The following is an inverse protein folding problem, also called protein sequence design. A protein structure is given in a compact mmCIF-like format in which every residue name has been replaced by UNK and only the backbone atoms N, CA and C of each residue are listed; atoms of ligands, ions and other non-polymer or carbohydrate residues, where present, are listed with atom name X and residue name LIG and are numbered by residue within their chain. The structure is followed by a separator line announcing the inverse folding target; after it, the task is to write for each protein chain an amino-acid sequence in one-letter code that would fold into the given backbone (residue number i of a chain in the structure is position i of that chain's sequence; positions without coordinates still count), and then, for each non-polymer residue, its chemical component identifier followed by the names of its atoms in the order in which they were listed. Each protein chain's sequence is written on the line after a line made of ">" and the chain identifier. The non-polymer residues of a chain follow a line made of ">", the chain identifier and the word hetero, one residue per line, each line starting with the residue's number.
data_IF_682760488217
#
_entry.id   IF_682760488217
#
_cell.length_a   1.000
_cell.length_b   1.000
_cell.length_c   1.000
_cell.angle_alpha   90.00
_cell.angle_beta   90.00
_cell.angle_gamma   90.00
#
_symmetry.space_group_name_H-M   'P 1'
#
loop_
_entity.id
_entity.type
_entity.pdbx_description
1 polymer ?
#
# COMPACT_ATOMS: atom_id res chain seq x y z
N UNK A 1 -10.89 24.17 18.35
CA UNK A 1 -10.61 22.35 18.68
C UNK A 1 -11.08 22.24 17.58
N UNK A 2 -10.28 21.65 16.38
CA UNK A 2 -10.73 21.20 14.95
C UNK A 2 -10.28 19.30 15.82
N UNK A 3 -12.32 18.94 15.96
CA UNK A 3 -11.86 17.53 16.04
C UNK A 3 -11.55 16.87 14.97
N UNK A 4 -10.43 16.19 14.54
CA UNK A 4 -10.23 15.56 14.12
C UNK A 4 -10.80 14.14 14.07
N UNK A 5 -12.47 14.18 13.71
CA UNK A 5 -12.81 12.94 13.87
C UNK A 5 -12.26 12.02 12.32
N UNK A 6 -11.15 11.60 12.60
CA UNK A 6 -10.53 10.52 11.71
C UNK A 6 -11.35 9.40 11.64
N UNK A 7 -12.49 9.13 11.25
CA UNK A 7 -13.17 8.14 11.10
C UNK A 7 -12.01 6.84 10.96
N UNK A 8 -12.84 5.81 12.37
CA UNK A 8 -12.23 4.40 12.32
C UNK A 8 -12.61 3.86 11.36
N UNK A 9 -12.32 4.05 9.99
CA UNK A 9 -12.50 3.56 8.71
C UNK A 9 -11.50 2.33 8.37
N UNK A 10 -11.76 1.23 7.88
CA UNK A 10 -11.41 0.19 7.56
C UNK A 10 -10.79 1.01 6.20
N UNK A 11 -9.07 0.81 5.65
CA UNK A 11 -8.73 1.06 4.18
C UNK A 11 -8.27 -0.16 3.86
N UNK A 12 -8.24 -0.41 2.70
CA UNK A 12 -7.69 -1.02 1.83
C UNK A 12 -6.34 -0.58 0.78
N UNK A 13 -5.36 -1.09 0.74
CA UNK A 13 -4.03 -1.52 0.19
C UNK A 13 -4.39 -1.33 -0.95
N UNK A 14 -4.22 -0.67 -2.21
CA UNK A 14 -3.91 -1.08 -3.62
C UNK A 14 -2.92 -1.13 -3.80
N UNK A 15 -2.10 -2.33 -4.99
CA UNK A 15 -0.67 -2.15 -5.40
C UNK A 15 -0.49 -1.41 -6.92
N UNK A 16 0.49 -1.39 -7.60
CA UNK A 16 1.08 -0.72 -8.62
C UNK A 16 2.17 -1.78 -9.20
N UNK A 17 2.33 -2.20 -9.92
CA UNK A 17 3.26 -2.63 -10.22
C UNK A 17 3.89 -1.44 -11.51
N UNK A 18 5.16 -0.74 -11.25
CA UNK A 18 5.32 0.27 -12.48
C UNK A 18 6.59 -0.57 -13.29
N UNK A 19 6.87 -1.68 -13.84
CA UNK A 19 6.60 -2.10 -14.82
C UNK A 19 6.16 -2.70 -15.56
N UNK A 20 5.12 -3.74 -14.84
CA UNK A 20 3.97 -3.46 -16.11
C UNK A 20 2.99 -3.00 -16.19
N UNK A 21 2.54 -2.08 -15.24
CA UNK A 21 1.50 -1.03 -15.31
C UNK A 21 0.51 -1.48 -14.53
N UNK A 22 0.82 -3.13 -14.12
CA UNK A 22 -0.81 -3.65 -13.30
C UNK A 22 -1.08 -2.91 -11.85
N UNK A 23 -2.43 -2.64 -11.73
CA UNK A 23 -2.56 -2.62 -10.39
C UNK A 23 -3.41 -3.23 -10.14
N UNK A 24 -3.99 -3.38 -8.67
CA UNK A 24 -5.15 -4.03 -7.85
C UNK A 24 -4.96 -4.08 -7.02
N UNK A 25 -5.98 -4.60 -5.88
CA UNK A 25 -6.11 -4.74 -4.25
C UNK A 25 -5.23 -5.72 -4.02
N UNK A 26 -4.65 -5.24 -2.47
CA UNK A 26 -4.03 -6.42 -1.85
C UNK A 26 -4.47 -7.24 -1.39
N UNK A 27 -4.52 -8.22 -2.03
CA UNK A 27 -5.23 -9.99 -0.99
C UNK A 27 -3.85 -10.23 0.26
N UNK A 28 -2.81 -9.93 -0.26
CA UNK A 28 -1.37 -10.62 0.45
C UNK A 28 -0.12 -10.77 0.13
N UNK A 29 0.80 -11.32 0.11
CA UNK A 29 1.85 -11.53 -0.42
C UNK A 29 2.12 -12.94 -1.12
N UNK A 30 1.93 -13.26 -2.26
CA UNK A 30 2.83 -14.23 -2.92
C UNK A 30 3.65 -15.29 -2.32
N UNK A 31 4.00 -16.50 -3.18
CA UNK A 31 5.40 -17.63 -2.15
C UNK A 31 6.20 -17.06 -2.42
N UNK A 32 6.44 -16.32 -3.53
CA UNK A 32 7.91 -15.53 -4.59
C UNK A 32 7.92 -14.87 -3.81
N UNK A 33 7.09 -13.62 -2.96
CA UNK A 33 7.44 -12.77 -1.88
C UNK A 33 6.73 -11.39 -2.65
N UNK A 34 6.27 -11.28 -3.74
CA UNK A 34 5.62 -10.14 -4.61
C UNK A 34 4.43 -9.99 -3.90
N UNK A 35 3.89 -8.89 -4.12
CA UNK A 35 2.24 -8.63 -3.76
C UNK A 35 1.72 -9.52 -4.47
N UNK A 36 0.35 -9.97 -4.07
CA UNK A 36 -0.59 -10.65 -4.44
C UNK A 36 -1.90 -10.09 -4.36
N UNK A 37 -1.90 -9.20 -5.76
CA UNK A 37 -2.48 -8.10 -6.61
C UNK A 37 -3.97 -8.84 -6.64
N UNK A 38 -5.60 -8.58 -6.33
CA UNK A 38 -6.73 -8.83 -6.90
C UNK A 38 -7.41 -7.64 -7.77
N UNK A 39 -8.42 -8.05 -8.44
CA UNK A 39 -8.75 -7.10 -9.18
C UNK A 39 -9.96 -6.31 -8.40
N UNK A 40 -9.69 -4.62 -7.72
CA UNK A 40 -10.43 -4.30 -6.67
C UNK A 40 -12.33 -4.95 -6.74
N UNK A 41 -12.72 -4.36 -8.27
CA UNK A 41 -14.23 -4.46 -8.58
C UNK A 41 -14.75 -6.21 -8.21
N UNK A 42 -14.05 -6.77 -8.04
CA UNK A 42 -14.24 -8.52 -8.08
C UNK A 42 -13.42 -8.59 -6.45
N UNK A 43 -13.07 -8.23 -6.14
CA UNK A 43 -12.64 -8.70 -4.96
C UNK A 43 -13.12 -8.26 -3.01
N UNK A 44 -13.13 -9.50 -2.77
CA UNK A 44 -14.28 -8.90 -1.39
C UNK A 44 -12.92 -8.73 -0.09
N UNK A 45 -14.14 -7.64 0.49
CA UNK A 45 -13.18 -6.82 1.50
C UNK A 45 -12.56 -8.41 2.20
N UNK A 46 -13.21 -9.30 2.62
CA UNK A 46 -13.09 -10.03 3.55
C UNK A 46 -11.71 -11.33 2.94
N UNK A 47 -10.89 -10.90 2.10
CA UNK A 47 -10.16 -11.19 1.33
C UNK A 47 -8.93 -10.49 0.72
N UNK A 48 -9.32 -9.36 1.37
CA UNK A 48 -8.32 -8.09 0.95
C UNK A 48 -7.55 -7.85 2.39
N UNK A 49 -6.39 -7.25 2.46
CA UNK A 49 -5.48 -6.60 3.13
C UNK A 49 -6.22 -5.30 3.64
N UNK A 50 -6.86 -5.15 4.62
CA UNK A 50 -7.70 -4.73 5.46
C UNK A 50 -7.18 -3.98 6.73
N UNK A 51 -6.61 -2.15 6.70
CA UNK A 51 -6.03 -2.12 7.98
C UNK A 51 -7.09 -0.80 8.48
N UNK A 52 -6.78 -0.31 9.72
CA UNK A 52 -7.19 1.02 10.43
C UNK A 52 -5.96 2.02 10.63
N UNK A 53 -6.35 3.22 10.45
CA UNK A 53 -5.24 3.84 10.25
C UNK A 53 -4.96 4.93 11.39
N UNK A 54 -5.70 4.42 13.04
CA UNK A 54 -5.31 5.44 14.23
C UNK A 54 -4.46 4.51 15.15
N UNK A 55 -3.66 3.57 14.10
CA UNK A 55 -2.82 2.90 15.00
C UNK A 55 -1.41 2.35 14.01
N UNK A 56 -0.50 2.95 14.36
CA UNK A 56 1.15 2.75 13.41
C UNK A 56 1.36 1.02 12.86
N UNK A 57 0.42 0.07 12.94
CA UNK A 57 0.03 -0.99 12.24
C UNK A 57 0.65 -0.29 10.71
N UNK A 58 -0.07 0.33 10.62
CA UNK A 58 0.25 0.86 8.61
C UNK A 58 1.90 0.62 8.19
N UNK A 59 2.68 1.54 9.00
CA UNK A 59 4.13 1.30 8.82
C UNK A 59 4.75 0.22 9.12
N UNK A 60 4.37 -0.28 10.33
CA UNK A 60 5.24 -2.14 10.67
C UNK A 60 4.52 -2.87 9.56
N UNK A 61 3.03 -2.81 9.17
CA UNK A 61 3.08 -3.78 8.50
C UNK A 61 3.25 -3.64 6.67
N UNK A 62 3.47 -2.39 6.35
CA UNK A 62 3.85 -1.90 4.78
C UNK A 62 5.42 -2.40 5.30
N UNK A 63 6.21 -2.39 6.21
CA UNK A 63 7.77 -2.74 6.83
C UNK A 63 8.04 -4.37 6.71
N UNK A 64 6.98 -4.53 7.30
CA UNK A 64 7.20 -6.31 7.03
C UNK A 64 6.62 -6.61 5.67
N UNK A 65 5.83 -5.84 5.17
CA UNK A 65 5.93 -6.45 4.10
C UNK A 65 6.58 -6.01 2.54
N UNK A 66 7.02 -5.25 2.72
CA UNK A 66 8.67 -4.23 2.07
C UNK A 66 9.77 -5.34 2.17
N UNK A 67 9.65 -5.16 3.24
CA UNK A 67 10.62 -6.90 3.82
C UNK A 67 10.56 -7.95 3.34
N UNK A 68 9.53 -8.38 3.25
CA UNK A 68 9.09 -9.98 2.29
C UNK A 68 9.01 -9.60 0.86
N UNK A 69 8.85 -8.83 0.60
CA UNK A 69 8.78 -8.67 -0.89
C UNK A 69 10.47 -7.86 -1.24
N UNK A 70 10.47 -8.85 -2.64
CA UNK A 70 12.33 -9.01 -2.98
C UNK A 70 12.36 -7.68 -3.79
N UNK A 71 11.51 -7.07 -4.02
CA UNK A 71 11.37 -5.81 -5.03
C UNK A 71 10.18 -4.62 -4.50
N UNK A 72 10.39 -4.36 -3.32
CA UNK A 72 9.49 -3.06 -2.62
C UNK A 72 9.36 -1.64 -3.43
N UNK A 73 10.51 -1.09 -4.54
CA UNK A 73 10.65 0.07 -4.79
C UNK A 73 9.89 -0.10 -6.74
N UNK A 74 9.62 -1.88 -6.72
CA UNK A 74 9.03 -1.95 -8.08
C UNK A 74 7.50 -1.83 -8.08
N UNK A 75 7.21 -1.86 -6.82
CA UNK A 75 5.57 -1.69 -6.85
C UNK A 75 5.25 -0.11 -5.54
N UNK A 76 4.02 0.56 -6.39
CA UNK A 76 3.40 1.92 -5.34
C UNK A 76 2.46 1.38 -4.93
N UNK A 77 2.32 1.85 -3.79
CA UNK A 77 0.90 1.75 -2.71
C UNK A 77 0.30 2.80 -2.47
N UNK A 78 -0.81 2.65 -2.57
CA UNK A 78 -1.98 3.44 -2.37
C UNK A 78 -3.20 2.54 -1.20
N UNK A 79 -3.68 3.81 -0.65
CA UNK A 79 -4.60 3.47 0.19
C UNK A 79 -5.95 3.83 -0.19
N UNK A 80 -6.93 3.15 -0.02
CA UNK A 80 -8.20 3.35 -0.38
C UNK A 80 -9.41 2.89 0.65
N UNK A 81 -10.16 4.08 1.26
CA UNK A 81 -11.50 3.60 2.07
C UNK A 81 -12.00 2.03 1.91
N UNK A 82 -11.98 0.79 2.77
CA UNK A 82 -12.83 -0.11 2.10
C UNK A 82 -14.05 -0.18 2.25
N UNK A 83 -14.57 0.74 2.70
CA UNK A 83 -16.55 0.90 2.70
C UNK A 83 -16.71 1.32 1.13
N UNK A 84 -15.41 2.32 0.64
CA UNK A 84 -15.77 3.09 -0.92
C UNK A 84 -14.44 2.22 -2.30
N UNK A 85 -14.09 0.87 -1.44
CA UNK A 85 -12.75 0.48 -2.32
C UNK A 85 -13.46 0.04 -3.99
N UNK A 86 -14.80 -0.68 -3.60
CA UNK A 86 -15.31 -0.27 -4.93
C UNK A 86 -15.01 0.87 -6.03
N UNK A 87 -15.59 1.43 -5.48
CA UNK A 87 -15.98 3.25 -6.51
C UNK A 87 -14.45 3.84 -6.60
N UNK A 88 -14.00 4.27 -5.44
CA UNK A 88 -12.33 5.01 -5.04
C UNK A 88 -11.39 3.84 -5.72
N UNK A 89 -11.60 2.72 -5.39
CA UNK A 89 -10.12 1.77 -5.53
C UNK A 89 -10.25 1.77 -7.44
N UNK A 90 -11.10 1.94 -8.02
CA UNK A 90 -12.14 2.07 -9.44
C UNK A 90 -11.10 2.91 -9.95
N UNK A 91 -11.33 4.15 -9.06
CA UNK A 91 -10.99 5.28 -9.30
C UNK A 91 -9.65 5.23 -9.33
N UNK A 92 -8.99 5.43 -8.83
CA UNK A 92 -7.58 4.99 -8.00
C UNK A 92 -6.89 3.98 -9.02
N UNK A 93 -7.16 2.64 -9.54
CA UNK A 93 -6.70 2.04 -10.62
C UNK A 93 -6.77 2.50 -11.77
N UNK A 94 -7.68 3.42 -12.16
CA UNK A 94 -7.61 4.63 -14.11
C UNK A 94 -6.92 5.21 -13.82
N UNK A 95 -7.20 6.01 -12.73
CA UNK A 95 -5.71 7.11 -12.54
C UNK A 95 -4.22 6.44 -12.54
N UNK A 96 -4.08 5.39 -12.00
CA UNK A 96 -2.67 4.80 -12.04
C UNK A 96 -1.95 4.28 -13.55
N UNK A 97 -3.68 4.12 -14.54
CA UNK A 97 -3.20 3.90 -15.72
C UNK A 97 -2.30 5.38 -16.29
N UNK A 98 -2.88 6.47 -15.91
CA UNK A 98 -2.08 7.47 -16.52
C UNK A 98 -1.71 8.49 -14.85
N UNK A 99 -0.59 7.97 -14.26
CA UNK A 99 0.32 8.61 -12.87
C UNK A 99 0.11 10.34 -13.24
N UNK A 100 0.65 10.48 -14.37
CA UNK A 100 1.18 11.74 -14.63
C UNK A 100 0.18 12.99 -14.46
N UNK A 101 -0.90 12.41 -15.29
CA UNK A 101 -2.33 13.63 -15.38
C UNK A 101 -2.83 13.67 -13.89
N UNK A 102 -2.67 12.38 -13.32
CA UNK A 102 -3.94 11.94 -11.97
C UNK A 102 -2.99 12.17 -10.85
N UNK A 103 -1.40 12.66 -11.00
CA UNK A 103 -0.63 12.72 -10.18
C UNK A 103 -0.92 13.43 -8.79
N UNK A 104 -1.94 14.25 -8.74
CA UNK A 104 -2.53 15.32 -7.57
C UNK A 104 -3.41 14.33 -7.04
N UNK A 105 -4.11 13.62 -7.57
CA UNK A 105 -5.32 13.00 -6.90
C UNK A 105 -4.40 11.38 -6.39
N UNK A 106 -3.43 11.05 -6.81
CA UNK A 106 -2.81 9.57 -6.70
C UNK A 106 -1.87 10.19 -5.35
N UNK A 107 -1.08 11.45 -5.35
CA UNK A 107 -0.23 11.82 -4.20
C UNK A 107 -0.98 12.03 -2.88
N UNK A 108 -2.17 12.04 -2.97
CA UNK A 108 -3.70 11.72 -1.83
C UNK A 108 -3.52 10.59 -1.29
N UNK A 109 -3.47 9.51 -2.44
CA UNK A 109 -4.36 8.36 -2.01
C UNK A 109 -2.78 7.61 -1.64
N UNK A 110 -2.19 8.25 -1.97
CA UNK A 110 -0.13 7.14 -1.71
C UNK A 110 -0.20 7.10 -0.54
N UNK A 111 0.32 5.69 -0.42
CA UNK A 111 1.37 5.24 0.67
C UNK A 111 2.75 5.85 0.31
N UNK A 112 3.45 6.76 1.04
CA UNK A 112 4.53 7.21 1.57
C UNK A 112 4.93 5.93 2.40
N UNK A 113 5.34 4.92 2.15
CA UNK A 113 6.05 3.75 2.82
C UNK A 113 7.40 4.71 2.85
N UNK A 114 7.75 5.74 4.18
CA UNK A 114 9.22 5.47 4.39
C UNK A 114 9.45 4.49 4.63
N UNK A 115 10.21 3.55 3.46
CA UNK A 115 11.41 2.53 3.35
C UNK A 115 12.23 3.11 4.74
N UNK A 116 12.05 2.57 6.11
CA UNK A 116 12.51 2.67 6.61
C UNK A 116 13.97 2.74 6.47
N UNK A 117 14.78 3.61 6.68
CA UNK A 117 15.61 3.42 5.90
C UNK A 117 16.71 2.80 6.28
N UNK A 118 17.17 1.57 5.87
CA UNK A 118 17.78 0.60 6.49
C UNK A 118 19.22 2.02 7.02
N UNK A 119 18.92 2.34 8.61
CA UNK A 119 20.21 2.05 9.18
C UNK A 119 20.39 1.08 9.46
N UNK A 120 21.41 0.59 8.58
CA UNK A 120 23.13 0.15 8.07
C UNK A 120 23.28 0.37 9.93
N UNK A 121 23.13 -0.13 10.72
CA UNK A 121 23.75 -0.99 11.12
C UNK A 121 23.75 -2.19 10.84
N UNK A 122 24.76 -2.09 10.14
CA UNK A 122 26.34 -2.23 10.26
C UNK A 122 26.39 -2.53 11.78
N UNK A 123 26.30 -3.55 11.92
CA UNK A 123 26.75 -4.24 13.48
C UNK A 123 28.04 -4.41 13.01
N UNK A 124 29.02 -3.50 13.63
CA UNK A 124 30.09 -3.67 13.08
C UNK A 124 30.69 -4.57 14.10
N UNK A 125 31.00 -5.87 13.66
CA UNK A 125 31.66 -7.20 13.62
C UNK A 125 33.08 -6.67 14.03
N UNK A 126 33.15 -5.59 14.27
CA UNK A 126 34.84 -5.47 15.10
C UNK A 126 35.09 -5.11 16.55
N UNK A 127 34.13 -5.35 17.50
CA UNK A 127 33.68 -5.16 18.28
C UNK A 127 33.78 -6.36 19.30
N UNK A 128 33.92 -7.40 19.26
CA UNK A 128 34.34 -8.45 19.84
C UNK A 128 35.47 -9.13 19.86
#
# INVERSE_FOLDING_TARGET
>A
MAQDQTNEKDQVLIARNNETGETGAVKGLKQDGTPDMAPSKSAKLSDLVVFNIHKNPLEAFLSNFVRQCKNPSMFSFFKVDADNVNSVGQVVEDALKDPEANKAMLSEAKVEVKATNRNSHAIDESRI
#
